data_IF_174629583876
#
_entry.id   IF_174629583876
#
_cell.length_a   1.000
_cell.length_b   1.000
_cell.length_c   1.000
_cell.angle_alpha   90.00
_cell.angle_beta   90.00
_cell.angle_gamma   90.00
#
_symmetry.space_group_name_H-M   'P 1'
#
loop_
_entity.id
_entity.type
_entity.pdbx_description
1 polymer ?
#
# COMPACT_ATOMS: atom_id res chain seq x y z
N UNK A 1 51.08 -90.21 0.22
CA UNK A 1 51.90 -88.88 0.09
C UNK A 1 50.86 -87.95 -0.89
N UNK A 2 50.46 -87.19 -0.17
CA UNK A 2 49.63 -85.89 -0.48
C UNK A 2 48.58 -84.85 0.51
N UNK A 3 49.28 -84.10 0.34
CA UNK A 3 48.11 -82.61 1.13
C UNK A 3 47.82 -82.77 2.42
N UNK A 4 47.57 -81.99 3.26
CA UNK A 4 47.12 -80.42 2.78
C UNK A 4 47.17 -79.27 3.89
N UNK A 5 47.25 -78.17 3.76
CA UNK A 5 47.61 -76.82 4.23
C UNK A 5 46.53 -76.22 4.71
N UNK A 6 46.11 -75.63 5.63
CA UNK A 6 45.42 -74.11 6.06
C UNK A 6 45.68 -73.79 7.20
N UNK A 7 46.51 -72.53 7.16
CA UNK A 7 46.20 -71.80 8.52
C UNK A 7 45.07 -71.11 9.17
N UNK A 8 44.99 -70.66 10.83
CA UNK A 8 44.11 -70.23 11.57
C UNK A 8 45.23 -69.09 12.65
N UNK A 9 45.15 -67.98 12.36
CA UNK A 9 45.18 -66.90 13.06
C UNK A 9 44.31 -66.02 13.76
N UNK A 10 43.91 -66.25 14.79
CA UNK A 10 42.64 -65.19 15.45
C UNK A 10 42.69 -64.06 15.38
N UNK A 11 41.15 -63.16 14.90
CA UNK A 11 41.13 -61.86 14.93
C UNK A 11 41.19 -61.39 16.51
N UNK A 12 41.82 -59.91 16.77
CA UNK A 12 41.85 -59.50 17.61
C UNK A 12 40.98 -58.07 17.30
N UNK A 13 39.99 -57.87 18.28
CA UNK A 13 38.79 -56.69 17.79
C UNK A 13 39.27 -55.27 18.60
N UNK A 14 39.70 -54.47 17.60
CA UNK A 14 39.94 -53.12 18.17
C UNK A 14 38.61 -52.31 18.26
N UNK A 15 38.56 -51.77 19.37
CA UNK A 15 36.88 -50.92 19.87
C UNK A 15 36.71 -49.63 18.61
N UNK A 16 35.37 -49.90 18.47
CA UNK A 16 34.55 -48.48 17.93
C UNK A 16 34.39 -46.89 19.08
N UNK A 17 35.89 -46.50 19.50
CA UNK A 17 35.70 -45.32 20.19
C UNK A 17 35.96 -43.90 19.24
N UNK A 18 36.18 -43.99 17.89
CA UNK A 18 36.26 -42.50 17.22
C UNK A 18 35.04 -41.77 16.42
N UNK A 19 33.89 -43.06 15.98
CA UNK A 19 33.13 -42.59 15.08
C UNK A 19 31.92 -41.63 16.09
N UNK A 20 31.52 -41.86 16.91
CA UNK A 20 30.43 -41.61 18.04
C UNK A 20 31.08 -40.26 17.80
N UNK A 21 32.03 -39.60 18.72
CA UNK A 21 32.45 -38.38 19.07
C UNK A 21 32.19 -37.03 18.24
N UNK A 22 32.92 -37.92 16.88
CA UNK A 22 33.28 -36.57 15.67
C UNK A 22 31.15 -36.71 15.39
N UNK A 23 30.45 -37.77 15.45
CA UNK A 23 29.02 -37.68 14.62
C UNK A 23 28.12 -36.77 15.71
N UNK A 24 28.61 -36.63 17.26
CA UNK A 24 28.04 -35.67 18.31
C UNK A 24 28.67 -34.25 17.93
N UNK A 25 29.64 -34.05 17.61
CA UNK A 25 30.35 -32.77 17.31
C UNK A 25 30.07 -32.28 16.27
N UNK A 26 29.53 -32.84 15.14
CA UNK A 26 29.29 -32.54 13.73
C UNK A 26 27.80 -31.68 14.22
N UNK A 27 27.28 -32.63 15.14
CA UNK A 27 25.69 -32.49 15.44
C UNK A 27 25.34 -30.82 16.38
N UNK A 28 26.16 -31.26 17.28
CA UNK A 28 26.40 -29.87 17.59
C UNK A 28 26.79 -28.40 17.19
N UNK A 29 27.92 -28.38 16.10
CA UNK A 29 28.19 -27.75 15.35
C UNK A 29 27.07 -26.98 14.08
N UNK A 30 26.24 -28.39 13.59
CA UNK A 30 25.17 -27.55 13.01
C UNK A 30 24.04 -27.29 13.77
N UNK A 31 23.82 -27.56 15.15
CA UNK A 31 22.55 -26.85 15.90
C UNK A 31 22.90 -25.63 16.45
N UNK A 32 24.53 -25.06 16.48
CA UNK A 32 25.18 -23.86 17.06
C UNK A 32 25.05 -22.58 15.54
N UNK A 33 25.23 -23.95 14.14
CA UNK A 33 25.30 -22.74 13.25
C UNK A 33 23.76 -22.13 12.53
N UNK A 34 22.73 -23.07 12.93
CA UNK A 34 21.50 -23.57 12.72
C UNK A 34 20.93 -22.05 13.54
N UNK A 35 21.32 -22.38 15.09
CA UNK A 35 20.80 -21.27 15.80
C UNK A 35 21.59 -19.94 15.31
N UNK A 36 22.58 -19.94 15.23
CA UNK A 36 23.20 -18.20 14.83
C UNK A 36 23.05 -17.92 13.43
N UNK A 37 22.00 -18.78 12.72
CA UNK A 37 21.63 -17.80 11.18
C UNK A 37 20.28 -17.63 11.89
N UNK A 38 19.51 -17.68 12.99
CA UNK A 38 18.79 -17.51 13.43
C UNK A 38 18.34 -16.19 14.41
N UNK A 39 19.14 -15.30 14.49
CA UNK A 39 19.41 -14.44 15.21
C UNK A 39 20.10 -13.05 14.78
N UNK A 40 20.16 -12.76 13.31
CA UNK A 40 20.50 -11.79 12.79
C UNK A 40 19.47 -11.67 11.41
N UNK A 41 18.81 -10.70 11.16
CA UNK A 41 17.21 -10.44 10.20
C UNK A 41 16.50 -10.44 10.76
N UNK A 42 15.93 -9.36 11.70
CA UNK A 42 14.42 -8.85 11.47
C UNK A 42 14.90 -7.69 10.22
N UNK A 43 14.93 -7.72 9.30
CA UNK A 43 14.87 -7.56 8.32
C UNK A 43 13.38 -6.53 8.47
N UNK A 44 13.98 -5.24 9.57
CA UNK A 44 12.96 -3.99 9.67
C UNK A 44 12.12 -3.32 8.16
N UNK A 45 10.74 -4.05 8.49
CA UNK A 45 10.05 -3.24 6.69
C UNK A 45 10.52 -2.11 7.07
N UNK A 46 11.00 -1.81 5.46
CA UNK A 46 11.84 -0.03 5.35
C UNK A 46 10.50 0.60 5.36
N UNK A 47 10.54 1.79 6.09
CA UNK A 47 9.41 2.55 6.20
C UNK A 47 8.98 3.12 5.00
N UNK A 48 7.44 3.34 4.54
CA UNK A 48 6.73 3.57 3.52
C UNK A 48 7.12 4.89 3.25
N UNK A 49 7.65 5.59 2.26
CA UNK A 49 7.50 7.12 2.43
C UNK A 49 6.08 7.34 1.61
N UNK A 50 5.42 8.60 2.20
CA UNK A 50 4.18 8.93 1.81
C UNK A 50 4.31 9.86 0.78
N UNK A 51 3.41 9.53 -0.29
CA UNK A 51 4.07 11.12 -1.34
C UNK A 51 3.20 12.54 -0.93
N UNK A 52 4.11 13.48 -1.27
CA UNK A 52 3.38 14.40 -1.59
C UNK A 52 1.61 14.42 -2.32
N UNK A 53 0.90 15.09 -2.11
CA UNK A 53 -0.53 15.34 -2.82
C UNK A 53 -0.47 15.93 -3.74
N UNK A 54 0.50 16.73 -4.38
CA UNK A 54 0.42 17.66 -5.34
C UNK A 54 -0.35 19.08 -5.00
N UNK A 55 -0.92 19.04 -3.77
CA UNK A 55 -1.10 20.52 -3.47
C UNK A 55 -0.18 21.49 -3.25
N UNK A 56 -0.45 22.39 -4.05
CA UNK A 56 1.05 23.77 -3.99
C UNK A 56 -0.48 25.14 -3.10
N UNK A 57 -1.30 25.22 -3.51
CA UNK A 57 -2.12 26.48 -3.23
C UNK A 57 -2.78 26.38 -1.53
N UNK A 58 -3.18 27.12 -0.77
CA UNK A 58 -3.96 27.25 -0.06
C UNK A 58 -4.69 28.31 0.02
N UNK A 59 -5.79 27.95 0.95
CA UNK A 59 -7.21 28.65 0.72
C UNK A 59 -7.82 29.62 2.31
N UNK A 60 -8.48 29.97 1.75
CA UNK A 60 -9.54 31.01 3.29
C UNK A 60 -10.74 30.26 3.10
N UNK A 61 -11.05 30.25 3.97
CA UNK A 61 -12.44 29.83 4.31
C UNK A 61 -14.05 29.75 3.29
N UNK A 62 -13.79 31.11 2.76
CA UNK A 62 -14.23 30.93 1.47
C UNK A 62 -14.05 30.72 -0.09
N UNK A 63 -12.89 29.45 0.04
CA UNK A 63 -12.67 29.00 -1.09
C UNK A 63 -11.39 29.90 -2.04
N UNK A 64 -11.68 31.10 -1.58
CA UNK A 64 -10.46 32.04 -2.71
C UNK A 64 -9.01 31.68 -1.58
N UNK A 65 -8.05 31.87 -3.37
CA UNK A 65 -6.68 31.63 -3.09
C UNK A 65 -5.67 32.27 -2.14
N UNK A 66 -5.38 31.98 -0.97
CA UNK A 66 -4.10 32.96 0.21
C UNK A 66 -2.83 32.30 -0.30
N UNK A 67 -1.72 33.39 0.50
CA UNK A 67 -0.73 32.92 0.43
C UNK A 67 -0.01 31.75 1.61
N UNK A 68 0.29 30.72 1.05
CA UNK A 68 0.37 30.09 1.98
C UNK A 68 1.17 30.05 3.16
N UNK A 69 2.39 30.90 3.10
CA UNK A 69 3.20 30.55 4.10
C UNK A 69 2.62 30.94 6.01
N UNK A 70 2.73 30.00 6.75
CA UNK A 70 2.40 30.04 7.93
C UNK A 70 0.76 29.38 8.40
N UNK A 71 0.09 28.97 7.49
CA UNK A 71 -1.24 28.37 7.37
C UNK A 71 -1.34 27.28 7.83
N UNK A 72 -0.69 26.49 7.75
CA UNK A 72 -0.30 24.88 8.32
C UNK A 72 -0.78 24.08 6.87
N UNK A 73 -1.37 24.35 6.25
CA UNK A 73 -2.04 23.66 5.21
C UNK A 73 -1.38 22.85 4.13
N UNK A 74 -1.98 21.70 3.93
CA UNK A 74 -0.64 21.24 2.75
C UNK A 74 0.26 21.83 1.53
N UNK A 75 -0.74 22.91 1.27
CA UNK A 75 -0.45 23.90 0.21
C UNK A 75 0.79 24.98 0.72
N UNK A 76 1.31 24.89 2.12
CA UNK A 76 2.29 25.58 3.11
C UNK A 76 3.21 24.53 2.76
N UNK A 77 2.83 23.14 3.95
CA UNK A 77 3.65 22.12 4.16
C UNK A 77 4.66 21.24 3.58
N UNK A 78 3.79 21.24 2.20
CA UNK A 78 3.87 20.22 1.14
C UNK A 78 4.69 18.50 1.83
N UNK A 79 4.21 18.41 2.46
CA UNK A 79 5.03 17.22 3.11
C UNK A 79 5.11 16.16 1.98
N UNK A 80 5.70 15.08 2.58
CA UNK A 80 5.79 13.71 1.61
C UNK A 80 7.25 13.62 0.53
N UNK A 81 7.01 12.54 0.02
CA UNK A 81 8.50 12.50 -1.33
C UNK A 81 7.95 12.56 -2.17
N UNK A 82 8.74 13.69 -2.75
CA UNK A 82 8.65 14.32 -4.23
C UNK A 82 8.52 13.82 -5.55
N UNK A 83 7.64 14.09 -6.02
CA UNK A 83 6.87 12.78 -7.52
C UNK A 83 8.74 13.11 -8.34
N UNK A 84 8.26 11.92 -9.14
CA UNK A 84 9.33 11.96 -9.94
C UNK A 84 8.75 12.60 -11.17
N UNK A 85 9.44 13.50 -12.23
CA UNK A 85 8.99 14.42 -13.15
C UNK A 85 9.66 13.46 -15.05
N UNK A 86 9.20 12.82 -15.29
CA UNK A 86 7.98 12.32 -15.16
C UNK A 86 7.45 11.67 -14.73
N UNK A 87 6.02 11.47 -13.71
CA UNK A 87 5.69 10.61 -12.95
C UNK A 87 5.47 9.51 -13.93
N UNK A 88 4.56 9.54 -14.82
CA UNK A 88 3.95 8.56 -15.65
C UNK A 88 4.82 8.06 -17.32
N UNK A 89 4.97 7.24 -17.52
CA UNK A 89 6.09 6.86 -18.59
C UNK A 89 4.91 5.68 -19.15
N UNK A 90 5.84 5.65 -20.55
CA UNK A 90 5.51 4.62 -21.24
C UNK A 90 6.44 3.13 -20.56
N UNK A 91 6.03 1.82 -20.86
CA UNK A 91 7.60 0.71 -20.00
C UNK A 91 8.44 0.51 -20.11
N UNK A 92 8.80 1.25 -21.96
CA UNK A 92 10.38 1.26 -21.74
C UNK A 92 11.24 2.80 -21.08
N UNK A 93 10.14 3.62 -20.23
CA UNK A 93 10.89 4.67 -19.32
C UNK A 93 10.50 5.82 -20.60
N UNK A 94 10.09 5.64 -21.58
CA UNK A 94 9.66 6.60 -22.70
C UNK A 94 8.41 7.99 -22.85
N UNK A 95 8.35 8.84 -22.74
CA UNK A 95 7.29 10.12 -23.04
C UNK A 95 7.48 10.87 -24.22
N UNK A 96 6.05 11.06 -24.32
CA UNK A 96 5.02 11.12 -23.89
C UNK A 96 4.15 9.98 -23.75
N UNK A 97 3.49 9.26 -22.99
CA UNK A 97 2.60 8.22 -22.96
C UNK A 97 1.91 7.93 -24.24
N UNK A 98 2.38 7.01 -24.71
CA UNK A 98 1.90 6.73 -26.34
C UNK A 98 1.56 5.28 -26.22
N UNK A 99 1.74 4.37 -25.97
CA UNK A 99 1.27 2.76 -25.40
C UNK A 99 -0.20 2.94 -24.58
N UNK A 100 -0.84 1.88 -24.69
CA UNK A 100 -1.73 1.06 -23.62
C UNK A 100 -1.15 0.73 -22.43
N UNK A 101 0.01 0.89 -22.02
CA UNK A 101 0.03 0.17 -20.81
C UNK A 101 1.12 1.89 -19.76
N UNK A 102 0.54 2.08 -18.88
CA UNK A 102 1.75 3.44 -18.13
C UNK A 102 2.14 2.89 -16.88
N UNK A 103 3.31 3.46 -16.72
CA UNK A 103 4.38 2.77 -15.64
C UNK A 103 4.01 4.07 -14.70
N UNK A 104 3.75 4.25 -13.44
CA UNK A 104 3.88 4.76 -12.55
C UNK A 104 4.91 4.63 -11.59
N UNK A 105 6.00 5.65 -12.01
CA UNK A 105 7.41 5.93 -11.43
C UNK A 105 7.59 6.00 -9.81
N UNK A 106 6.24 6.62 -9.40
CA UNK A 106 6.25 6.94 -8.20
C UNK A 106 6.06 5.80 -7.44
N UNK A 107 5.02 5.03 -7.73
CA UNK A 107 4.80 3.77 -6.60
C UNK A 107 5.15 2.51 -7.40
N UNK A 108 5.84 2.19 -8.77
CA UNK A 108 6.33 1.29 -9.11
C UNK A 108 5.09 0.49 -10.00
N UNK A 109 3.75 0.77 -10.34
CA UNK A 109 2.70 0.19 -10.18
C UNK A 109 2.42 0.47 -11.85
N UNK A 110 1.99 -0.51 -12.71
CA UNK A 110 1.71 -0.29 -14.03
C UNK A 110 0.14 -0.73 -14.60
N UNK A 111 -0.51 0.17 -15.26
CA UNK A 111 -1.89 0.36 -15.08
C UNK A 111 -1.73 0.49 -16.12
N UNK A 112 -3.37 0.01 -17.18
CA UNK A 112 -4.45 0.03 -18.20
C UNK A 112 -3.89 1.62 -18.91
N UNK A 113 -3.88 2.24 -19.86
CA UNK A 113 -3.85 3.53 -20.31
C UNK A 113 -5.35 3.62 -20.57
N UNK A 114 -6.14 2.78 -20.73
CA UNK A 114 -7.59 2.95 -20.78
C UNK A 114 -8.50 2.66 -19.73
N UNK A 115 -9.17 3.40 -18.78
CA UNK A 115 -9.84 3.67 -17.74
C UNK A 115 -11.45 3.20 -18.05
N UNK A 116 -11.66 2.97 -19.20
CA UNK A 116 -13.23 2.84 -19.65
C UNK A 116 -13.86 1.48 -19.30
N UNK A 117 -13.13 0.66 -19.07
CA UNK A 117 -13.50 -1.04 -19.04
C UNK A 117 -13.53 -1.39 -20.70
N UNK A 118 -13.06 -1.31 -21.48
CA UNK A 118 -13.27 -1.83 -22.90
C UNK A 118 -13.60 -3.18 -22.99
N UNK A 119 -14.32 -3.64 -24.01
CA UNK A 119 -14.69 -4.85 -24.19
C UNK A 119 -13.52 -5.23 -25.06
N UNK A 120 -13.01 -6.49 -24.77
CA UNK A 120 -11.55 -6.99 -24.81
C UNK A 120 -11.85 -8.52 -25.56
N UNK A 121 -12.46 -9.21 -26.47
CA UNK A 121 -12.69 -10.42 -27.22
C UNK A 121 -14.03 -10.82 -26.72
N UNK A 122 -14.06 -11.59 -26.23
CA UNK A 122 -14.80 -12.30 -25.29
C UNK A 122 -15.22 -11.75 -23.84
N UNK A 123 -14.09 -10.33 -23.45
CA UNK A 123 -14.46 -9.82 -21.93
C UNK A 123 -15.12 -8.61 -22.10
N UNK A 124 -16.32 -9.07 -22.25
CA UNK A 124 -17.71 -7.75 -22.00
C UNK A 124 -17.11 -7.18 -20.64
N UNK A 125 -16.45 -5.70 -21.56
CA UNK A 125 -16.70 -4.33 -20.70
C UNK A 125 -17.76 -3.62 -20.23
N UNK A 126 -17.70 -2.68 -19.80
CA UNK A 126 -18.55 -1.50 -18.77
C UNK A 126 -18.77 -1.60 -17.72
N UNK A 127 -19.55 -0.82 -16.77
CA UNK A 127 -19.61 -1.00 -15.37
C UNK A 127 -20.47 -2.21 -14.64
N UNK A 128 -19.85 -2.30 -13.67
CA UNK A 128 -19.88 -4.11 -13.09
C UNK A 128 -19.88 -4.38 -11.92
N UNK A 129 -20.57 -5.11 -11.24
CA UNK A 129 -20.66 -5.79 -9.64
C UNK A 129 -19.04 -6.20 -9.39
N UNK A 130 -19.24 -5.86 -7.94
CA UNK A 130 -17.72 -6.46 -7.91
C UNK A 130 -17.32 -7.77 -8.22
N UNK A 131 -18.01 -8.80 -7.99
CA UNK A 131 -17.51 -9.83 -8.45
C UNK A 131 -17.38 -10.29 -10.06
N UNK A 132 -18.06 -9.76 -10.59
CA UNK A 132 -17.90 -9.64 -12.11
C UNK A 132 -16.45 -8.85 -12.27
N UNK A 133 -15.86 -7.98 -11.35
CA UNK A 133 -14.88 -7.38 -11.52
C UNK A 133 -13.91 -8.05 -11.72
N UNK A 134 -14.00 -8.68 -10.76
CA UNK A 134 -13.05 -9.73 -10.45
C UNK A 134 -12.92 -11.05 -12.20
N UNK A 135 -14.20 -11.61 -12.25
CA UNK A 135 -13.96 -12.26 -13.24
C UNK A 135 -13.95 -11.53 -14.38
N UNK A 136 -14.03 -10.53 -14.84
CA UNK A 136 -13.49 -9.98 -16.10
C UNK A 136 -11.80 -9.49 -16.20
N UNK A 137 -11.47 -9.21 -14.64
CA UNK A 137 -9.76 -9.61 -15.13
C UNK A 137 -9.50 -10.44 -15.01
N UNK A 138 -9.88 -11.88 -14.35
CA UNK A 138 -9.39 -13.17 -14.93
C UNK A 138 -9.49 -13.05 -16.39
N UNK A 139 -10.82 -12.95 -17.04
CA UNK A 139 -10.98 -12.71 -18.67
C UNK A 139 -9.42 -12.15 -19.51
N UNK A 140 -9.26 -11.16 -18.59
CA UNK A 140 -8.64 -9.91 -19.59
C UNK A 140 -7.17 -10.91 -19.39
N UNK A 141 -6.57 -11.25 -18.42
CA UNK A 141 -5.44 -12.78 -18.20
C UNK A 141 -5.36 -13.57 -19.14
N UNK A 142 -6.64 -14.24 -19.23
CA UNK A 142 -6.67 -15.43 -20.00
C UNK A 142 -6.09 -15.09 -21.60
N UNK A 143 -6.76 -13.63 -22.01
CA UNK A 143 -6.80 -12.90 -23.02
C UNK A 143 -5.01 -12.64 -23.47
N UNK A 144 -4.44 -12.46 -22.42
CA UNK A 144 -3.18 -12.11 -22.27
C UNK A 144 -3.27 -10.86 -22.72
N UNK A 145 -4.07 -9.71 -22.11
CA UNK A 145 -4.42 -8.42 -22.74
C UNK A 145 -3.22 -7.71 -22.58
N UNK A 146 -3.24 -6.82 -23.21
CA UNK A 146 -1.33 -5.97 -23.86
C UNK A 146 -0.82 -6.52 -23.75
N UNK A 147 -0.14 -8.30 -23.79
CA UNK A 147 0.58 -8.96 -23.62
C UNK A 147 1.03 -9.46 -22.25
N UNK A 148 0.02 -8.99 -21.02
CA UNK A 148 0.44 -9.30 -20.13
C UNK A 148 -0.69 -10.67 -19.43
N UNK A 149 -0.87 -11.09 -18.50
CA UNK A 149 -1.68 -12.06 -17.50
C UNK A 149 -1.59 -11.93 -16.03
N UNK A 150 -1.01 -10.80 -15.81
CA UNK A 150 -1.03 -11.02 -14.00
C UNK A 150 -1.81 -9.47 -14.05
N UNK A 151 -2.63 -8.90 -14.48
CA UNK A 151 -3.93 -7.79 -14.48
C UNK A 151 -4.49 -8.61 -12.87
N UNK A 152 -4.68 -7.58 -12.38
CA UNK A 152 -5.77 -7.72 -11.07
C UNK A 152 -6.73 -6.60 -10.86
N UNK A 153 -7.63 -6.46 -9.79
CA UNK A 153 -7.88 -5.00 -9.71
C UNK A 153 -7.01 -4.60 -8.34
N UNK A 154 -7.01 -3.20 -8.75
CA UNK A 154 -6.29 -2.74 -7.32
C UNK A 154 -6.72 -2.61 -5.96
N UNK A 155 -5.75 -3.03 -4.34
CA UNK A 155 -6.99 -2.09 -3.40
C UNK A 155 -6.47 -0.73 -3.11
N UNK A 156 -6.98 -0.70 -2.04
CA UNK A 156 -7.84 0.38 -1.84
C UNK A 156 -6.85 1.48 -1.77
N UNK A 157 -5.32 1.63 -1.58
CA UNK A 157 -4.19 1.99 -1.22
C UNK A 157 -3.84 2.37 -2.80
N UNK A 158 -3.47 1.22 -3.57
CA UNK A 158 -3.45 1.62 -4.84
C UNK A 158 -4.10 2.37 -5.45
N UNK A 159 -5.53 2.18 -5.47
CA UNK A 159 -5.97 2.88 -6.62
C UNK A 159 -6.36 4.40 -5.78
N UNK A 160 -5.93 4.84 -4.58
CA UNK A 160 -6.03 6.23 -4.09
C UNK A 160 -4.72 6.54 -4.49
N UNK A 161 -3.53 6.14 -4.46
CA UNK A 161 -2.02 6.69 -5.25
C UNK A 161 -1.98 6.96 -6.07
N UNK A 162 -3.18 6.79 -6.92
CA UNK A 162 -3.50 7.64 -8.37
C UNK A 162 -3.76 9.64 -8.45
N UNK A 163 -4.41 9.38 -6.88
CA UNK A 163 -5.03 10.76 -6.78
C UNK A 163 -3.71 11.82 -7.02
N UNK A 164 -4.25 13.33 -7.40
CA UNK A 164 -3.40 14.49 -7.35
C UNK A 164 -4.36 15.60 -7.21
N UNK A 165 -4.07 16.31 -6.34
CA UNK A 165 -4.54 17.64 -5.48
C UNK A 165 -4.02 18.93 -6.62
N UNK A 166 -3.07 18.34 -7.41
CA UNK A 166 -1.90 19.53 -8.07
C UNK A 166 -3.01 20.76 -8.64
N UNK A 167 -4.12 20.75 -9.00
CA UNK A 167 -4.98 21.82 -9.29
C UNK A 167 -6.07 22.25 -8.30
N UNK A 168 -6.32 23.26 -8.20
CA UNK A 168 -7.40 24.09 -7.76
C UNK A 168 -8.24 23.57 -8.03
N UNK A 169 -8.86 23.37 -9.18
CA UNK A 169 -9.71 23.73 -10.14
C UNK A 169 -10.20 22.43 -11.00
N UNK A 170 -9.00 21.48 -11.55
CA UNK A 170 -8.85 20.23 -12.14
C UNK A 170 -9.21 19.07 -11.12
N UNK A 171 -10.60 18.16 -11.24
CA UNK A 171 -10.36 16.99 -10.58
C UNK A 171 -9.15 15.72 -10.57
N UNK A 172 -8.97 14.97 -9.90
CA UNK A 172 -7.36 13.94 -10.32
C UNK A 172 -8.10 13.37 -11.75
N UNK A 173 -9.40 13.38 -12.28
CA UNK A 173 -9.74 12.37 -13.49
C UNK A 173 -9.33 13.49 -14.60
N UNK A 174 -9.15 14.77 -14.76
CA UNK A 174 -9.15 15.62 -15.73
C UNK A 174 -7.57 15.96 -15.82
N UNK A 175 -7.23 15.81 -14.71
CA UNK A 175 -5.54 15.69 -14.55
C UNK A 175 -4.69 14.24 -15.38
N UNK A 176 -5.67 12.94 -14.87
CA UNK A 176 -4.82 11.60 -15.55
C UNK A 176 -5.21 11.83 -16.89
N UNK A 177 -6.44 12.25 -17.32
CA UNK A 177 -6.85 12.39 -18.64
C UNK A 177 -5.82 13.21 -19.61
N UNK A 178 -5.51 14.67 -18.77
CA UNK A 178 -4.63 15.36 -19.77
C UNK A 178 -3.12 14.50 -19.55
N UNK A 179 -2.66 14.18 -19.09
CA UNK A 179 -1.20 13.65 -18.58
C UNK A 179 -0.78 12.35 -19.51
N UNK A 180 -2.08 11.68 -20.15
CA UNK A 180 -2.17 10.34 -21.20
C UNK A 180 -3.12 9.52 -20.98
N UNK A 181 -3.54 9.42 -19.49
CA UNK A 181 -4.47 8.67 -19.70
C UNK A 181 -5.65 8.35 -20.36
N UNK A 182 -6.75 7.77 -20.50
CA UNK A 182 -7.74 7.74 -21.42
C UNK A 182 -8.94 7.24 -20.93
N UNK A 183 -9.91 7.52 -21.09
CA UNK A 183 -11.85 7.72 -20.31
C UNK A 183 -11.39 7.26 -18.98
N UNK A 184 -10.70 8.19 -18.31
CA UNK A 184 -10.51 8.32 -16.84
C UNK A 184 -12.23 9.18 -16.25
N UNK A 185 -12.79 8.40 -16.03
CA UNK A 185 -14.35 9.03 -15.97
C UNK A 185 -14.15 10.16 -15.05
N UNK A 186 -15.36 11.17 -15.29
CA UNK A 186 -15.64 12.04 -14.71
C UNK A 186 -16.78 12.95 -13.87
N UNK A 187 -17.77 11.48 -13.93
CA UNK A 187 -19.05 12.08 -13.77
C UNK A 187 -18.90 11.91 -11.91
N UNK A 188 -19.49 12.59 -11.27
CA UNK A 188 -20.16 12.52 -9.56
C UNK A 188 -20.13 11.18 -8.98
N UNK A 189 -20.34 10.44 -10.20
CA UNK A 189 -21.24 9.14 -9.98
C UNK A 189 -20.67 7.71 -10.75
N UNK A 190 -19.42 8.38 -11.15
CA UNK A 190 -18.73 7.02 -11.82
C UNK A 190 -17.38 6.79 -11.24
N UNK A 191 -17.70 5.53 -10.29
CA UNK A 191 -16.48 4.81 -9.44
C UNK A 191 -16.13 4.09 -10.02
N UNK A 192 -14.53 3.46 -9.30
CA UNK A 192 -13.91 2.39 -9.72
C UNK A 192 -13.40 1.21 -8.59
N UNK A 193 -13.27 -0.50 -8.79
CA UNK A 193 -13.40 -0.76 -8.04
C UNK A 193 -12.02 -1.21 -7.62
N UNK A 194 -12.58 -1.35 -6.18
CA UNK A 194 -10.53 -1.64 -5.80
C UNK A 194 -10.97 -3.59 -4.98
N UNK A 195 -10.14 -3.63 -5.12
CA UNK A 195 -10.51 -5.56 -4.45
C UNK A 195 -10.42 -5.31 -3.14
N UNK A 196 -10.45 -4.40 -2.24
CA UNK A 196 -10.48 -4.30 -0.55
C UNK A 196 -11.81 -4.39 -0.31
N UNK A 197 -12.45 -5.28 0.52
CA UNK A 197 -13.74 -5.48 1.04
C UNK A 197 -13.91 -5.27 2.83
N UNK A 198 -14.76 -4.23 3.23
CA UNK A 198 -15.02 -3.90 4.18
C UNK A 198 -15.38 -5.42 5.29
N UNK A 199 -14.56 -6.13 5.82
CA UNK A 199 -14.90 -7.42 6.64
C UNK A 199 -16.26 -7.67 7.69
N UNK A 200 -16.17 -6.25 8.34
CA UNK A 200 -17.05 -6.31 9.36
C UNK A 200 -18.24 -6.26 8.94
N UNK A 201 -19.01 -5.67 7.99
CA UNK A 201 -20.06 -5.51 7.32
C UNK A 201 -20.91 -7.24 7.31
N UNK A 202 -21.88 -7.28 7.48
CA UNK A 202 -22.51 -8.84 7.27
C UNK A 202 -22.81 -8.54 5.88
N UNK A 203 -23.30 -7.73 4.76
CA UNK A 203 -23.63 -7.47 3.86
C UNK A 203 -22.34 -7.62 2.61
N UNK A 204 -21.10 -7.22 3.03
CA UNK A 204 -19.82 -7.40 2.59
C UNK A 204 -19.41 -6.04 1.77
N UNK A 205 -19.01 -4.92 2.31
CA UNK A 205 -18.79 -3.64 0.98
C UNK A 205 -17.72 -3.69 0.41
N UNK A 206 -17.20 -3.46 -0.70
CA UNK A 206 -15.80 -3.01 -1.56
C UNK A 206 -15.89 -1.60 -1.34
N UNK A 207 -14.17 -1.54 -0.98
CA UNK A 207 -14.08 0.34 -1.33
C UNK A 207 -13.82 0.67 -2.70
N UNK A 208 -14.65 1.99 -3.15
CA UNK A 208 -14.30 2.65 -4.80
C UNK A 208 -14.15 3.42 -4.54
N UNK A 209 -13.87 3.82 -5.71
CA UNK A 209 -12.80 5.03 -5.30
C UNK A 209 -13.67 6.33 -6.63
N UNK A 210 -13.77 7.54 -6.33
CA UNK A 210 -14.24 8.21 -7.62
C UNK A 210 -13.27 9.06 -7.82
N UNK A 211 -12.65 9.47 -9.11
CA UNK A 211 -11.50 10.41 -9.56
C UNK A 211 -12.28 11.71 -9.80
N UNK A 212 -13.52 11.93 -10.05
CA UNK A 212 -14.54 13.29 -9.91
C UNK A 212 -14.20 14.37 -8.74
N UNK A 213 -14.17 13.94 -7.51
CA UNK A 213 -13.65 14.70 -6.18
C UNK A 213 -12.78 14.19 -5.84
N UNK A 214 -11.83 13.16 -5.72
CA UNK A 214 -10.98 12.24 -5.47
C UNK A 214 -10.99 11.76 -3.88
N UNK A 215 -11.96 11.32 -4.05
CA UNK A 215 -13.04 10.66 -2.78
C UNK A 215 -12.81 9.56 -2.63
N UNK A 216 -13.04 8.78 -1.24
CA UNK A 216 -13.33 7.27 -1.05
C UNK A 216 -14.55 7.05 -0.93
N UNK A 217 -15.52 5.88 -1.25
CA UNK A 217 -16.35 5.44 -1.04
C UNK A 217 -16.64 4.01 -0.44
N UNK A 218 -17.63 3.52 0.08
CA UNK A 218 -17.45 2.71 0.63
C UNK A 218 -19.11 1.36 0.30
N UNK A 219 -19.34 0.56 -0.83
CA UNK A 219 -20.07 0.45 -1.28
C UNK A 219 -21.04 -0.67 -0.56
N UNK A 220 -22.31 -0.74 -0.04
CA UNK A 220 -22.36 -1.58 0.86
C UNK A 220 -23.35 -2.32 -0.89
N UNK A 221 -23.12 -3.81 -0.64
CA UNK A 221 -23.78 -4.77 -1.72
C UNK A 221 -25.20 -5.24 -0.92
N UNK A 222 -26.35 -4.63 -1.19
CA UNK A 222 -26.78 -3.53 -1.97
C UNK A 222 -26.73 -2.05 -1.38
N UNK A 223 -26.73 -1.15 -1.94
CA UNK A 223 -27.46 0.37 -2.08
C UNK A 223 -27.42 1.58 -1.56
N UNK A 224 -25.51 1.64 -1.55
CA UNK A 224 -25.33 3.19 -1.17
C UNK A 224 -23.78 3.86 -1.24
N UNK A 225 -23.53 3.05 -2.58
CA UNK A 225 -22.93 3.41 -3.29
C UNK A 225 -22.56 2.22 -4.29
N UNK A 226 -22.82 2.95 -5.74
CA UNK A 226 -23.74 2.05 -6.83
C UNK A 226 -23.26 0.94 -7.19
N UNK A 227 -24.33 -0.35 -7.58
CA UNK A 227 -24.29 -1.79 -7.40
C UNK A 227 -22.90 -1.70 -8.94
N UNK A 228 -22.61 -0.62 -9.92
CA UNK A 228 -22.04 -1.04 -11.13
C UNK A 228 -21.47 -0.31 -11.04
N UNK A 229 -19.56 -0.56 -11.07
CA UNK A 229 -18.59 0.39 -11.46
C UNK A 229 -17.42 0.14 -12.13
N UNK A 230 -16.83 0.72 -12.66
CA UNK A 230 -15.42 0.64 -13.39
C UNK A 230 -14.41 -0.42 -13.02
N UNK A 231 -13.56 -1.35 -13.85
CA UNK A 231 -12.66 -1.38 -13.70
C UNK A 231 -11.36 -0.91 -14.25
N UNK A 232 -10.13 -0.49 -13.56
CA UNK A 232 -8.98 -0.18 -13.81
C UNK A 232 -8.45 -0.76 -13.47
N UNK A 233 -7.67 -1.85 -14.35
CA UNK A 233 -7.04 -2.93 -13.63
C UNK A 233 -5.27 -2.50 -13.59
N UNK A 234 -4.55 -3.09 -12.64
CA UNK A 234 -3.15 -3.07 -12.25
C UNK A 234 -2.58 -4.37 -12.44
N UNK A 235 -1.04 -3.82 -12.24
CA UNK A 235 0.04 -4.98 -12.04
C UNK A 235 1.16 -4.46 -11.60
N UNK A 236 1.99 -5.08 -11.03
CA UNK A 236 3.29 -4.79 -10.68
C UNK A 236 4.00 -4.71 -11.54
N UNK A 237 4.94 -3.50 -11.64
CA UNK A 237 5.71 -3.10 -12.78
C UNK A 237 7.10 -3.97 -12.34
N UNK A 238 8.19 -3.22 -12.90
CA UNK A 238 9.82 -3.92 -13.07
C UNK A 238 10.19 -4.04 -11.44
N UNK A 239 10.79 -5.00 -11.31
CA UNK A 239 11.48 -5.49 -9.89
C UNK A 239 12.78 -4.70 -9.95
N UNK A 240 13.28 -4.39 -10.87
CA UNK A 240 14.83 -3.97 -10.71
C UNK A 240 14.86 -2.22 -9.81
N UNK A 241 13.71 -2.12 -9.45
CA UNK A 241 13.94 -0.46 -9.10
C UNK A 241 13.14 -0.19 -7.44
N UNK A 242 14.32 0.23 -6.37
CA UNK A 242 13.41 0.98 -5.18
C UNK A 242 12.44 2.02 -5.95
N UNK A 243 10.82 1.95 -5.80
CA UNK A 243 10.34 2.72 -6.20
C UNK A 243 9.82 3.89 -4.43
N UNK A 244 10.00 5.04 -4.73
CA UNK A 244 9.59 6.31 -4.00
C UNK A 244 8.63 5.75 -2.70
N UNK A 245 7.45 5.80 -3.26
CA UNK A 245 6.38 6.19 -1.99
C UNK A 245 5.27 4.33 -2.87
N UNK A 246 6.03 3.07 -2.48
CA UNK A 246 5.00 2.10 -2.56
C UNK A 246 3.88 1.98 -1.44
N UNK A 247 2.70 1.34 -2.56
CA UNK A 247 1.82 1.13 -1.78
C UNK A 247 1.79 0.19 -0.66
N UNK A 248 1.42 0.37 0.63
CA UNK A 248 1.41 -0.75 1.78
C UNK A 248 0.26 -1.57 1.85
N UNK A 249 0.36 -3.10 2.16
CA UNK A 249 -1.00 -3.79 2.58
C UNK A 249 -2.04 -3.31 3.08
N UNK A 250 -3.00 -3.67 2.66
CA UNK A 250 -4.47 -3.47 3.88
C UNK A 250 -4.69 -4.02 5.20
N UNK A 251 -4.34 -5.09 4.83
CA UNK A 251 -4.30 -5.37 6.41
C UNK A 251 -5.13 -6.53 5.96
N UNK A 252 -6.24 -7.03 4.83
CA UNK A 252 -7.44 -7.51 4.64
C UNK A 252 -6.47 -9.26 4.50
N UNK A 253 -6.95 -9.86 5.16
CA UNK A 253 -6.54 -11.36 5.15
C UNK A 253 -7.43 -12.15 4.63
N UNK A 254 -8.64 -12.14 4.95
CA UNK A 254 -9.92 -12.91 3.92
C UNK A 254 -10.04 -12.77 3.05
N UNK A 255 -9.79 -13.18 1.96
CA UNK A 255 -10.71 -13.64 0.69
C UNK A 255 -12.51 -13.76 0.98
N UNK A 256 -12.83 -12.85 -0.80
CA UNK A 256 -14.29 -12.73 -0.84
C UNK A 256 -14.55 -13.16 -2.53
N UNK A 257 -13.41 -13.53 -3.24
CA UNK A 257 -13.80 -14.10 -4.28
C UNK A 257 -14.22 -14.93 -4.71
N UNK A 258 -14.86 -15.90 -5.30
CA UNK A 258 -15.24 -16.80 -5.94
C UNK A 258 -14.72 -17.42 -7.04
N UNK A 259 -13.49 -16.59 -7.57
CA UNK A 259 -12.89 -17.41 -8.61
C UNK A 259 -11.53 -18.16 -7.99
N UNK A 260 -11.28 -19.25 -9.12
CA UNK A 260 -10.10 -19.94 -9.14
C UNK A 260 -9.09 -19.77 -10.04
N UNK A 261 -7.60 -19.19 -9.86
CA UNK A 261 -7.27 -19.04 -8.55
C UNK A 261 -8.14 -17.39 -8.09
N UNK A 262 -7.89 -17.31 -6.73
CA UNK A 262 -8.46 -15.92 -6.02
C UNK A 262 -7.57 -14.85 -6.17
N UNK A 263 -7.81 -13.64 -6.58
CA UNK A 263 -7.40 -12.39 -7.03
C UNK A 263 -7.92 -10.96 -6.58
N UNK A 264 -8.82 -10.86 -5.30
CA UNK A 264 -9.30 -9.72 -4.14
C UNK A 264 -7.81 -9.82 -3.67
N UNK A 265 -7.80 -8.65 -2.85
CA UNK A 265 -6.63 -8.24 -1.90
C UNK A 265 -7.09 -9.02 -0.60
N UNK A 266 -7.72 -9.56 -0.12
CA UNK A 266 -7.41 -10.79 0.77
C UNK A 266 -6.51 -12.05 0.43
N UNK A 267 -6.39 -12.25 -0.50
CA UNK A 267 -5.98 -13.62 -1.39
C UNK A 267 -4.44 -13.26 -1.84
N UNK A 268 -4.20 -11.90 -2.27
CA UNK A 268 -2.87 -11.47 -3.44
C UNK A 268 -2.35 -10.68 -1.94
N UNK A 269 -3.02 -9.70 -0.86
CA UNK A 269 -2.05 -9.10 -0.17
C UNK A 269 -1.13 -8.12 -0.78
N UNK A 270 -1.38 -7.94 -1.20
CA UNK A 270 -0.22 -7.24 -2.31
C UNK A 270 0.03 -5.88 -1.19
N UNK A 271 1.11 -5.01 -1.87
CA UNK A 271 2.03 -4.23 -1.13
C UNK A 271 2.99 -4.52 -0.01
N UNK A 272 3.41 -3.76 0.34
CA UNK A 272 4.44 -2.82 1.68
C UNK A 272 4.18 -4.57 3.08
N UNK A 273 4.62 -4.97 3.61
CA UNK A 273 4.41 -5.43 4.80
C UNK A 273 3.91 -4.80 6.03
N UNK A 274 3.49 -4.78 6.46
CA UNK A 274 3.37 -4.32 7.73
C UNK A 274 4.08 -4.43 8.89
N UNK A 275 5.17 -3.58 9.90
CA UNK A 275 6.28 -4.19 10.31
C UNK A 275 5.75 -4.72 12.06
N UNK A 276 6.21 -5.42 12.54
CA UNK A 276 5.54 -6.21 13.56
C UNK A 276 6.40 -6.04 14.53
N UNK A 277 6.19 -5.16 15.70
CA UNK A 277 4.63 -4.54 16.40
C UNK A 277 5.01 -2.85 15.18
N UNK A 278 3.99 -2.97 14.61
CA UNK A 278 3.48 -1.61 13.61
C UNK A 278 4.03 -0.06 14.69
N UNK A 279 3.32 -0.34 16.26
CA UNK A 279 3.30 1.00 16.94
C UNK A 279 4.37 0.96 17.93
N UNK A 280 4.97 1.85 18.10
CA UNK A 280 5.84 2.04 19.55
C UNK A 280 6.22 3.35 20.25
N UNK A 281 6.50 2.64 21.14
CA UNK A 281 6.99 4.57 21.52
C UNK A 281 8.46 4.64 20.98
N UNK A 282 8.50 6.18 21.37
CA UNK A 282 9.40 7.27 20.85
C UNK A 282 11.20 6.47 20.86
N UNK A 283 10.95 5.88 21.73
CA UNK A 283 12.13 5.05 22.03
C UNK A 283 12.54 3.86 21.36
N UNK A 284 11.28 3.43 20.87
CA UNK A 284 11.10 2.11 20.02
C UNK A 284 11.04 1.25 20.85
N UNK A 285 10.27 1.10 22.52
CA UNK A 285 10.28 0.14 22.99
C UNK A 285 8.72 -0.24 22.81
N UNK A 286 8.06 -1.05 23.19
CA UNK A 286 7.41 -1.69 23.81
C UNK A 286 6.47 -2.60 24.53
N UNK A 287 5.17 -2.49 25.41
CA UNK A 287 3.87 -1.78 24.66
C UNK A 287 4.21 -0.57 24.87
N UNK A 288 3.47 0.37 23.89
CA UNK A 288 3.15 1.64 23.91
C UNK A 288 2.28 2.32 25.39
N UNK A 289 3.39 2.91 25.92
CA UNK A 289 2.70 3.34 27.67
C UNK A 289 2.60 5.04 27.58
N UNK A 290 3.46 5.60 26.38
CA UNK A 290 3.22 6.95 26.92
C UNK A 290 1.67 7.74 26.05
N UNK A 291 1.66 8.80 25.95
CA UNK A 291 0.48 9.52 25.52
C UNK A 291 0.65 9.80 23.68
N UNK A 292 1.81 9.55 23.00
CA UNK A 292 2.54 9.37 22.01
C UNK A 292 2.80 8.47 21.50
N UNK A 293 2.42 7.55 19.90
CA UNK A 293 2.82 6.24 19.70
C UNK A 293 3.49 6.74 17.88
N UNK A 294 4.22 6.08 17.47
CA UNK A 294 5.52 5.98 16.32
C UNK A 294 4.56 4.70 15.59
N UNK A 295 4.18 5.02 14.22
CA UNK A 295 3.95 4.73 13.78
C UNK A 295 5.45 3.63 12.71
N UNK A 296 5.60 2.46 12.76
CA UNK A 296 7.40 2.48 11.92
C UNK A 296 6.85 1.81 10.47
N UNK A 297 5.76 1.80 10.14
CA UNK A 297 5.05 2.30 8.89
C UNK A 297 5.40 2.95 7.83
N UNK A 298 5.27 4.47 8.76
CA UNK A 298 5.02 5.50 8.15
C UNK A 298 6.17 6.53 8.27
N UNK A 299 6.74 6.03 9.61
CA UNK A 299 7.30 7.10 10.29
C UNK A 299 6.85 8.41 11.41
N UNK A 300 5.79 8.06 11.14
CA UNK A 300 4.73 9.17 11.77
C UNK A 300 4.50 9.12 13.33
N UNK A 301 4.27 9.99 13.97
CA UNK A 301 3.60 10.05 15.25
C UNK A 301 2.33 10.66 15.57
N UNK A 302 1.75 9.88 16.33
CA UNK A 302 0.27 10.57 16.41
C UNK A 302 0.12 10.70 17.89
N UNK A 303 -0.84 11.67 18.39
CA UNK A 303 -1.27 11.40 19.60
C UNK A 303 -2.30 10.50 20.03
N UNK A 304 -2.32 9.70 20.86
CA UNK A 304 -3.00 8.48 21.31
C UNK A 304 -4.59 8.92 21.44
N UNK A 305 -5.19 10.03 22.31
CA UNK A 305 -5.72 10.65 22.47
C UNK A 305 -6.66 11.54 21.19
N UNK A 306 -7.32 10.58 20.54
CA UNK A 306 -7.95 11.13 19.39
C UNK A 306 -9.33 11.91 19.87
N UNK A 307 -9.47 11.86 20.70
CA UNK A 307 -10.86 13.01 21.48
C UNK A 307 -10.88 14.46 21.11
N UNK A 308 -9.88 14.83 20.90
CA UNK A 308 -9.77 16.24 20.55
C UNK A 308 -9.74 17.26 21.95
N UNK A 309 -8.84 16.85 22.91
CA UNK A 309 -9.14 17.77 23.91
C UNK A 309 -8.74 19.07 24.16
N UNK A 310 -9.36 19.83 25.33
CA UNK A 310 -9.18 21.17 25.44
C UNK A 310 -7.93 21.30 25.89
N UNK A 311 -7.23 21.85 25.85
CA UNK A 311 -5.49 21.84 26.07
C UNK A 311 -4.91 23.14 26.70
N UNK A 312 -5.32 24.11 27.50
CA UNK A 312 -5.36 25.13 27.68
C UNK A 312 -6.33 26.58 26.96
N UNK A 313 -5.76 26.85 26.29
CA UNK A 313 -6.31 28.08 25.64
C UNK A 313 -6.58 27.60 23.91
N UNK A 314 -5.78 25.82 23.89
CA UNK A 314 -6.13 25.62 22.60
C UNK A 314 -7.82 24.76 23.00
N UNK A 315 -8.76 25.19 22.52
CA UNK A 315 -10.58 24.70 22.24
C UNK A 315 -10.42 23.32 21.35
N UNK A 316 -10.62 22.20 22.00
CA UNK A 316 -10.74 21.09 21.21
C UNK A 316 -12.27 20.85 20.57
N UNK A 317 -12.51 19.10 20.46
CA UNK A 317 -13.69 19.12 20.16
C UNK A 317 -14.06 19.41 18.23
N UNK A 318 -15.20 18.96 18.04
CA UNK A 318 -15.59 18.71 16.63
C UNK A 318 -15.46 20.33 16.11
N UNK A 319 -14.98 20.34 14.98
CA UNK A 319 -14.49 21.74 14.46
C UNK A 319 -14.42 21.59 13.26
N UNK A 320 -14.67 23.09 12.44
CA UNK A 320 -14.77 23.33 10.82
C UNK A 320 -13.08 23.03 10.34
N UNK A 321 -12.52 22.67 9.49
CA UNK A 321 -11.43 22.60 8.75
C UNK A 321 -10.70 23.75 9.13
N UNK A 322 -10.83 25.11 9.10
CA UNK A 322 -9.83 26.02 9.27
C UNK A 322 -9.47 25.91 10.83
N UNK A 323 -10.69 25.74 11.99
CA UNK A 323 -10.87 26.01 13.41
C UNK A 323 -9.57 24.58 13.75
N UNK A 324 -9.33 23.60 12.65
CA UNK A 324 -8.83 22.66 12.68
C UNK A 324 -7.34 22.80 12.83
N UNK A 325 -6.94 23.54 11.75
CA UNK A 325 -5.51 24.56 11.69
C UNK A 325 -5.25 25.04 12.93
N UNK A 326 -5.88 25.93 13.35
CA UNK A 326 -5.80 26.96 14.06
C UNK A 326 -5.81 26.39 15.50
N UNK A 327 -6.24 24.87 15.65
CA UNK A 327 -5.91 24.26 16.68
C UNK A 327 -4.69 23.60 16.84
N UNK A 328 -4.31 23.14 15.78
CA UNK A 328 -2.88 22.26 15.89
C UNK A 328 -1.80 22.97 16.00
N UNK A 329 -2.23 24.63 15.17
CA UNK A 329 -1.24 26.00 15.56
C UNK A 329 -1.51 25.95 17.01
N UNK A 330 -2.21 25.91 17.88
CA UNK A 330 -1.85 26.16 18.98
C UNK A 330 -1.36 24.92 19.79
N UNK A 331 -1.47 23.69 19.55
CA UNK A 331 -0.91 22.76 20.35
C UNK A 331 0.80 22.95 20.28
N UNK A 332 1.25 23.40 18.34
CA UNK A 332 2.57 23.65 18.64
C UNK A 332 3.19 24.75 19.23
N UNK A 333 2.01 25.67 19.30
CA UNK A 333 2.70 27.26 20.86
C UNK A 333 2.53 26.54 22.17
N UNK A 334 1.76 25.74 22.69
CA UNK A 334 1.81 25.11 23.81
C UNK A 334 3.03 23.89 23.85
N UNK A 335 3.20 23.76 23.01
CA UNK A 335 4.42 22.54 23.14
C UNK A 335 3.89 21.06 23.40
N UNK A 336 2.54 21.03 23.27
CA UNK A 336 1.98 19.85 23.39
C UNK A 336 2.41 18.53 23.55
N UNK A 337 2.67 17.82 24.77
CA UNK A 337 3.34 16.66 24.61
C UNK A 337 4.79 16.82 24.82
N UNK A 338 5.38 17.63 24.65
CA UNK A 338 6.45 18.10 24.38
C UNK A 338 7.18 18.72 22.92
N UNK A 339 6.29 18.13 21.91
CA UNK A 339 6.31 18.82 20.54
C UNK A 339 5.79 19.91 20.35
N UNK A 340 6.42 20.39 18.72
CA UNK A 340 6.12 21.72 18.43
C UNK A 340 5.59 21.61 16.75
N UNK A 341 5.82 20.58 15.91
CA UNK A 341 5.70 20.08 15.07
C UNK A 341 4.49 19.10 14.08
N UNK A 342 3.47 19.20 15.28
CA UNK A 342 2.16 18.82 14.64
C UNK A 342 1.38 19.26 13.71
N UNK A 343 0.76 18.36 12.94
CA UNK A 343 0.33 18.84 11.63
C UNK A 343 -1.11 18.00 11.57
N UNK A 344 -2.25 18.45 10.94
CA UNK A 344 -2.81 17.78 10.11
C UNK A 344 -2.42 16.73 9.29
N UNK A 345 -3.22 15.32 9.13
CA UNK A 345 -2.52 14.32 8.12
C UNK A 345 -2.73 14.66 6.64
N UNK A 346 -1.97 14.28 5.95
CA UNK A 346 -2.17 14.45 4.50
C UNK A 346 -3.31 13.44 4.00
N UNK A 347 -4.10 13.14 3.13
CA UNK A 347 -4.66 12.00 2.36
C UNK A 347 -3.37 11.13 1.99
N UNK A 348 -3.90 10.14 1.94
CA UNK A 348 -2.19 8.96 1.47
C UNK A 348 -3.68 8.46 0.69
#
# INVERSE_FOLDING_TARGET
MFRQNSSRAKMKYLQFYGAFNIRVLFTLVMFALIGAMCFNGAAQAAAVNLPKTGQTSCWDTSGNSIACAGTGQDGDTRSGAVWPNPRFTNPDGSTPISVNVVTDQLTGLMWTRDAGTPTIGSCVGGTMPWQSGLNYVACLNRANYLGYSDWRLPNMVELNSLNSYTSATSPPAVWLNSIGFQNVKTGQYDFYLSSTVVAHRTDKAAYNFIFADGGMCVAVIPGMCFSYNYVWPVRAGQTAHAYISQPWKTGMQTTYDTNNPKRDDGALQMGVAWPSPRFTNPDGSTPVLGDVVVDQLTDLMWIKDASTPTIESCVGGKMPWQSGLNYVACLNRANYLGYSDWRMPNVI
#
